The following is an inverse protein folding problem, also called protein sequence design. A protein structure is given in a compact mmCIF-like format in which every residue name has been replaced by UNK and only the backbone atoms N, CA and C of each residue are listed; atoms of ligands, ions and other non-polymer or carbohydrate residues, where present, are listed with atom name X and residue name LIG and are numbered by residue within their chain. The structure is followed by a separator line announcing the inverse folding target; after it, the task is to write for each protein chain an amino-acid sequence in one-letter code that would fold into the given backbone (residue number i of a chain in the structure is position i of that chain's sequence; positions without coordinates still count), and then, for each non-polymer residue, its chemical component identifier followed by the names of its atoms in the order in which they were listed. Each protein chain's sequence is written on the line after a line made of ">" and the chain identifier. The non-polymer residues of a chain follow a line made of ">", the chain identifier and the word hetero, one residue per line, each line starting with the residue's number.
data_IF_798366343770
#
_entry.id   IF_798366343770
#
_cell.length_a   1.000
_cell.length_b   1.000
_cell.length_c   1.000
_cell.angle_alpha   90.00
_cell.angle_beta   90.00
_cell.angle_gamma   90.00
#
_symmetry.space_group_name_H-M   'P 1'
#
loop_
_entity.id
_entity.type
_entity.pdbx_description
1 polymer ?
#
# COMPACT_ATOMS: atom_id res chain seq x y z
N UNK A 1 36.53 54.45 -34.94
CA UNK A 1 36.59 52.89 -34.14
C UNK A 1 34.98 52.71 -33.98
N UNK A 2 34.27 51.61 -34.65
CA UNK A 2 33.30 51.24 -35.92
C UNK A 2 31.77 51.79 -34.21
N UNK A 3 31.03 52.22 -34.38
CA UNK A 3 29.82 52.60 -34.17
C UNK A 3 28.95 52.39 -35.14
N UNK A 4 28.43 50.57 -34.20
CA UNK A 4 27.14 50.01 -34.65
C UNK A 4 26.07 50.75 -34.97
N UNK A 5 25.68 51.23 -36.25
CA UNK A 5 24.17 51.76 -36.62
C UNK A 5 22.91 50.92 -36.33
N UNK A 6 21.91 51.18 -35.43
CA UNK A 6 21.06 50.37 -35.07
C UNK A 6 19.96 49.72 -36.38
N UNK A 7 19.74 48.26 -36.74
CA UNK A 7 18.87 48.15 -37.45
C UNK A 7 17.51 48.59 -38.19
N UNK A 8 16.69 49.11 -38.96
CA UNK A 8 15.06 49.12 -38.98
C UNK A 8 14.35 48.39 -38.45
N UNK A 9 13.78 48.90 -37.96
CA UNK A 9 12.10 47.97 -37.36
C UNK A 9 11.71 47.95 -38.27
N UNK A 10 11.24 46.67 -38.80
CA UNK A 10 10.84 46.69 -40.17
C UNK A 10 9.26 46.70 -39.32
N UNK A 11 8.38 47.58 -40.49
CA UNK A 11 6.97 47.91 -40.45
C UNK A 11 6.57 47.07 -40.02
N UNK A 12 5.67 46.63 -39.09
CA UNK A 12 4.68 45.59 -38.68
C UNK A 12 3.11 46.60 -38.80
N UNK A 13 2.39 45.91 -39.37
CA UNK A 13 0.99 46.21 -40.06
C UNK A 13 0.62 47.17 -38.89
N UNK A 14 -0.24 48.56 -39.70
CA UNK A 14 -0.75 49.41 -39.08
C UNK A 14 -1.78 48.85 -37.82
N UNK A 15 -1.20 49.24 -36.65
CA UNK A 15 -2.24 48.52 -35.54
C UNK A 15 -3.65 50.17 -35.90
N UNK A 16 -4.65 49.21 -36.43
CA UNK A 16 -5.75 50.17 -36.67
C UNK A 16 -6.28 51.03 -35.46
N UNK A 17 -5.81 52.50 -35.99
CA UNK A 17 -6.56 53.44 -34.95
C UNK A 17 -7.32 53.96 -35.34
N UNK A 18 -8.60 52.60 -34.90
CA UNK A 18 -10.09 53.17 -35.22
C UNK A 18 -10.79 53.48 -34.00
N UNK A 19 -12.14 54.30 -34.33
CA UNK A 19 -12.54 54.70 -33.00
C UNK A 19 -13.41 52.93 -33.08
N UNK A 20 -13.74 52.33 -31.80
CA UNK A 20 -13.91 51.05 -31.59
C UNK A 20 -15.48 50.75 -31.94
N UNK A 21 -15.19 50.35 -33.73
CA UNK A 21 -16.29 49.87 -34.57
C UNK A 21 -16.86 48.49 -34.35
N UNK A 22 -18.08 48.34 -33.87
CA UNK A 22 -19.13 47.08 -33.23
C UNK A 22 -18.72 45.80 -33.86
N UNK A 23 -17.74 45.92 -34.84
CA UNK A 23 -17.02 44.60 -35.26
C UNK A 23 -16.17 43.93 -34.44
N UNK A 24 -15.37 44.78 -33.81
CA UNK A 24 -14.12 44.19 -32.83
C UNK A 24 -14.72 43.46 -31.45
N UNK A 25 -15.90 43.87 -31.30
CA UNK A 25 -16.61 42.86 -29.98
C UNK A 25 -17.37 41.80 -30.39
N UNK A 26 -17.99 41.38 -31.71
CA UNK A 26 -18.10 40.47 -31.94
C UNK A 26 -16.97 39.38 -32.04
N UNK A 27 -15.73 40.02 -32.98
CA UNK A 27 -14.88 39.20 -32.81
C UNK A 27 -14.41 38.65 -31.86
N UNK A 28 -13.75 39.53 -30.58
CA UNK A 28 -13.37 39.13 -29.33
C UNK A 28 -14.56 37.82 -28.92
N UNK A 29 -15.81 38.12 -29.03
CA UNK A 29 -16.81 37.26 -28.41
C UNK A 29 -16.51 35.96 -29.01
N UNK A 30 -16.26 35.84 -30.31
CA UNK A 30 -16.17 34.65 -31.28
C UNK A 30 -14.50 33.71 -30.48
N UNK A 31 -13.64 35.10 -30.45
CA UNK A 31 -12.13 34.43 -29.82
C UNK A 31 -12.41 33.24 -28.81
N UNK A 32 -13.33 34.55 -28.26
CA UNK A 32 -13.20 33.74 -26.28
C UNK A 32 -14.27 32.71 -26.26
N UNK A 33 -15.20 32.58 -27.21
CA UNK A 33 -16.31 31.53 -27.05
C UNK A 33 -15.69 30.06 -28.03
N UNK A 34 -14.72 30.21 -28.67
CA UNK A 34 -13.41 28.98 -29.50
C UNK A 34 -12.64 28.87 -28.42
N UNK A 35 -12.64 29.77 -27.75
CA UNK A 35 -11.29 29.88 -26.58
C UNK A 35 -11.64 28.79 -25.20
N UNK A 36 -13.00 29.04 -25.23
CA UNK A 36 -14.08 28.22 -23.68
C UNK A 36 -14.51 26.81 -24.42
N UNK A 37 -14.80 27.04 -25.88
CA UNK A 37 -15.22 25.62 -26.00
C UNK A 37 -13.96 24.58 -26.18
N UNK A 38 -12.89 24.81 -26.74
CA UNK A 38 -11.47 24.13 -26.95
C UNK A 38 -11.48 23.45 -25.54
N UNK A 39 -11.07 24.72 -24.46
CA UNK A 39 -10.71 24.22 -23.18
C UNK A 39 -11.88 23.12 -22.74
N UNK A 40 -13.40 23.63 -23.43
CA UNK A 40 -14.35 22.17 -22.35
C UNK A 40 -13.54 21.10 -23.34
N UNK A 41 -13.62 21.50 -24.67
CA UNK A 41 -13.23 20.00 -25.02
C UNK A 41 -11.62 19.12 -24.38
N UNK A 42 -10.83 20.22 -24.50
CA UNK A 42 -9.43 18.92 -23.64
C UNK A 42 -9.85 18.63 -22.04
N UNK A 43 -10.87 18.92 -20.97
CA UNK A 43 -11.09 19.04 -20.05
C UNK A 43 -12.11 17.81 -20.45
N UNK A 44 -12.93 17.63 -21.53
CA UNK A 44 -13.51 16.38 -21.52
C UNK A 44 -12.59 15.04 -21.88
N UNK A 45 -11.75 15.58 -22.78
CA UNK A 45 -10.44 13.87 -22.85
C UNK A 45 -9.91 13.89 -21.74
N UNK A 46 -9.36 14.34 -21.14
CA UNK A 46 -8.12 14.71 -19.76
C UNK A 46 -8.65 14.17 -18.81
N UNK A 47 -9.91 14.32 -18.16
CA UNK A 47 -10.64 13.94 -17.40
C UNK A 47 -10.73 12.49 -17.17
N UNK A 48 -11.69 11.43 -18.15
CA UNK A 48 -11.59 10.13 -18.53
C UNK A 48 -9.98 9.48 -18.83
N UNK A 49 -9.02 9.79 -19.42
CA UNK A 49 -8.26 9.91 -19.83
C UNK A 49 -7.27 9.46 -18.52
N UNK A 50 -7.20 10.60 -17.70
CA UNK A 50 -6.51 10.39 -16.45
C UNK A 50 -7.26 9.42 -15.20
N UNK A 51 -8.93 9.27 -15.04
CA UNK A 51 -9.61 8.43 -14.63
C UNK A 51 -8.96 6.85 -15.18
N UNK A 52 -8.92 7.08 -16.22
CA UNK A 52 -8.09 5.21 -16.85
C UNK A 52 -6.72 4.93 -16.37
N UNK A 53 -6.58 5.55 -14.85
CA UNK A 53 -5.31 5.70 -14.25
C UNK A 53 -5.63 4.74 -13.47
N UNK A 54 -7.40 4.79 -12.22
CA UNK A 54 -7.50 4.32 -11.44
C UNK A 54 -7.91 3.35 -11.15
N UNK A 55 -8.12 1.99 -10.38
CA UNK A 55 -8.36 0.67 -10.46
C UNK A 55 -9.34 0.77 -11.37
N UNK A 56 -9.79 -0.57 -11.91
CA UNK A 56 -11.17 -0.43 -12.58
C UNK A 56 -11.84 -1.62 -12.00
N UNK A 57 -13.20 -1.70 -11.89
CA UNK A 57 -14.48 -2.40 -11.54
C UNK A 57 -13.90 -3.97 -10.68
N UNK A 58 -13.10 -4.28 -12.08
CA UNK A 58 -12.66 -5.95 -11.85
C UNK A 58 -12.10 -5.77 -10.22
N UNK A 59 -10.98 -4.31 -10.59
CA UNK A 59 -9.83 -4.68 -9.51
C UNK A 59 -10.87 -4.23 -7.87
N UNK A 60 -11.79 -3.47 -8.10
CA UNK A 60 -12.69 -3.46 -6.90
C UNK A 60 -13.81 -4.53 -6.19
N UNK A 61 -13.71 -5.52 -7.37
CA UNK A 61 -14.29 -7.03 -7.42
C UNK A 61 -13.63 -7.76 -6.54
N UNK A 62 -12.70 -7.69 -6.59
CA UNK A 62 -11.51 -8.86 -5.82
C UNK A 62 -11.59 -8.09 -4.32
N UNK A 63 -11.91 -6.60 -4.07
CA UNK A 63 -12.23 -6.66 -2.55
C UNK A 63 -13.32 -7.30 -2.29
N UNK A 64 -14.00 -8.51 -1.85
CA UNK A 64 -14.74 -9.03 -1.26
C UNK A 64 -13.62 -10.08 -0.67
N UNK A 65 -14.59 -9.99 0.46
CA UNK A 65 -14.08 -11.32 1.82
C UNK A 65 -14.04 -12.27 0.91
N UNK A 66 -13.06 -12.81 2.02
CA UNK A 66 -12.48 -14.21 1.31
C UNK A 66 -12.67 -15.27 3.04
N UNK A 67 -13.66 -16.53 3.01
CA UNK A 67 -13.73 -17.33 3.71
C UNK A 67 -12.29 -18.48 3.75
N UNK A 68 -12.24 -19.07 4.46
CA UNK A 68 -10.87 -19.49 4.76
C UNK A 68 -11.29 -20.94 5.98
N UNK A 69 -11.17 -22.14 5.56
CA UNK A 69 -10.90 -22.90 6.46
C UNK A 69 -9.47 -23.51 6.66
N UNK A 70 -9.16 -23.39 8.33
CA UNK A 70 -7.93 -23.88 9.25
C UNK A 70 -8.18 -25.07 9.11
N UNK A 71 -8.97 -25.94 9.75
CA UNK A 71 -9.02 -27.35 9.56
C UNK A 71 -7.92 -28.14 9.64
N UNK A 72 -6.93 -28.18 8.47
CA UNK A 72 -6.00 -29.21 7.91
C UNK A 72 -4.22 -28.16 8.84
N UNK A 73 -4.71 -26.80 9.45
CA UNK A 73 -3.33 -26.28 9.69
C UNK A 73 -2.96 -27.20 10.61
N UNK A 74 -2.00 -27.68 10.49
CA UNK A 74 -0.56 -28.58 11.70
C UNK A 74 -0.40 -27.03 12.45
N UNK A 75 0.12 -26.82 14.06
CA UNK A 75 1.42 -26.30 14.48
C UNK A 75 2.06 -26.19 14.03
N UNK A 76 3.15 -24.75 13.78
CA UNK A 76 4.35 -24.33 12.84
C UNK A 76 3.48 -24.52 11.89
N UNK A 77 2.76 -24.62 11.03
CA UNK A 77 2.20 -24.75 9.75
C UNK A 77 1.87 -23.19 9.06
N UNK A 78 2.56 -22.66 8.19
CA UNK A 78 1.81 -21.47 7.30
C UNK A 78 1.31 -22.00 5.83
N UNK A 79 -0.16 -21.16 5.86
CA UNK A 79 -1.06 -21.50 4.77
C UNK A 79 -1.24 -19.92 3.90
N UNK A 80 -1.23 -19.93 2.98
CA UNK A 80 -1.17 -18.73 2.11
C UNK A 80 -2.16 -18.53 1.23
N UNK A 81 -3.05 -17.37 1.17
CA UNK A 81 -4.24 -17.17 0.74
C UNK A 81 -4.01 -15.96 -0.30
N UNK A 82 -4.96 -15.86 -1.07
CA UNK A 82 -5.20 -14.27 -2.19
C UNK A 82 -6.08 -13.84 -1.46
N UNK A 83 -5.96 -12.55 -1.51
CA UNK A 83 -6.92 -11.41 -0.78
C UNK A 83 -7.09 -10.00 -1.93
N UNK A 84 -7.56 -9.51 -2.11
CA UNK A 84 -7.42 -8.39 -2.87
C UNK A 84 -5.91 -8.11 -3.49
N UNK A 85 -5.80 -9.35 -4.24
CA UNK A 85 -4.60 -9.79 -5.06
C UNK A 85 -3.37 -9.38 -4.32
N UNK A 86 -3.39 -9.55 -2.81
CA UNK A 86 -2.60 -10.26 -1.91
C UNK A 86 -1.95 -11.49 -1.67
N UNK A 87 -1.06 -11.37 -0.88
CA UNK A 87 -1.04 -12.46 -0.16
C UNK A 87 -1.03 -12.25 1.11
N UNK A 88 -2.08 -13.55 1.72
CA UNK A 88 -2.59 -13.78 3.37
C UNK A 88 -1.96 -14.91 4.08
N UNK A 89 -1.26 -14.79 4.85
CA UNK A 89 -0.50 -15.44 5.59
C UNK A 89 -1.44 -16.03 6.94
N UNK A 90 -1.28 -17.31 7.21
CA UNK A 90 -2.50 -17.79 8.39
C UNK A 90 -0.95 -19.12 8.77
N UNK A 91 -0.83 -18.32 9.67
CA UNK A 91 0.83 -19.29 10.98
C UNK A 91 -0.12 -19.95 11.91
N UNK A 92 -0.41 -20.67 12.02
CA UNK A 92 -0.57 -21.69 13.53
C UNK A 92 0.82 -22.02 14.45
N UNK A 93 0.81 -21.17 15.22
CA UNK A 93 1.89 -20.61 15.99
C UNK A 93 2.11 -21.80 17.23
N UNK A 94 3.15 -22.48 17.42
CA UNK A 94 3.79 -23.42 18.63
C UNK A 94 3.21 -22.93 20.21
N UNK A 95 3.24 -23.54 20.64
CA UNK A 95 3.36 -23.22 22.26
C UNK A 95 5.19 -22.33 22.81
N UNK A 96 5.79 -22.79 21.75
CA UNK A 96 7.31 -22.21 22.24
C UNK A 96 7.21 -21.83 21.21
N UNK A 97 6.74 -21.40 20.37
CA UNK A 97 6.87 -20.27 19.19
C UNK A 97 6.16 -18.72 20.37
N UNK A 98 5.07 -19.23 20.59
CA UNK A 98 4.25 -18.11 21.70
C UNK A 98 5.06 -17.72 22.37
N UNK A 99 5.87 -18.97 23.12
CA UNK A 99 6.53 -18.39 24.28
C UNK A 99 8.08 -17.45 24.37
N UNK A 100 8.36 -18.00 23.35
CA UNK A 100 9.32 -16.77 22.83
C UNK A 100 9.43 -15.63 22.41
N UNK A 101 7.76 -15.04 22.49
CA UNK A 101 7.87 -13.65 21.32
C UNK A 101 7.74 -12.26 22.52
N UNK A 102 7.71 -12.50 23.50
CA UNK A 102 8.14 -11.94 24.82
C UNK A 102 9.57 -11.78 24.95
N UNK A 103 10.23 -12.58 25.06
CA UNK A 103 12.25 -12.43 24.93
C UNK A 103 12.56 -10.93 23.49
N UNK A 104 12.07 -11.22 22.47
CA UNK A 104 12.06 -10.72 21.34
C UNK A 104 11.50 -8.82 21.50
N UNK A 105 11.30 -8.10 22.64
CA UNK A 105 10.17 -7.00 22.80
C UNK A 105 11.40 -5.75 22.69
N UNK A 106 12.54 -6.38 23.09
CA UNK A 106 13.47 -4.82 23.20
C UNK A 106 13.99 -4.76 21.93
N UNK A 107 14.40 -5.81 21.12
CA UNK A 107 14.74 -5.82 19.76
C UNK A 107 13.46 -5.19 18.65
N UNK A 108 12.27 -5.06 18.79
CA UNK A 108 11.36 -4.78 17.86
C UNK A 108 10.65 -3.29 18.11
N UNK A 109 10.35 -2.65 16.89
CA UNK A 109 10.10 -1.38 16.65
C UNK A 109 9.12 -0.79 17.27
N UNK A 110 7.73 -1.45 17.52
CA UNK A 110 6.79 -1.65 17.70
C UNK A 110 6.16 -2.65 18.62
N UNK A 111 6.87 -3.20 19.79
CA UNK A 111 6.80 -4.84 20.14
C UNK A 111 5.08 -4.47 20.66
N UNK A 112 4.35 -3.74 20.99
CA UNK A 112 3.01 -3.50 21.30
C UNK A 112 1.46 -3.34 20.71
N UNK A 113 2.79 -3.19 19.18
CA UNK A 113 1.22 -2.89 17.94
C UNK A 113 0.60 -1.30 17.73
N UNK A 114 1.17 -0.34 18.16
CA UNK A 114 0.58 0.68 18.47
C UNK A 114 0.34 1.69 17.33
N UNK A 115 1.12 1.34 16.39
CA UNK A 115 0.82 2.02 15.34
C UNK A 115 -0.92 1.73 13.99
N UNK A 116 -1.18 2.93 13.77
CA UNK A 116 -2.30 2.48 13.33
C UNK A 116 -2.76 1.71 12.22
N UNK A 117 -2.29 0.75 11.69
CA UNK A 117 -2.35 -0.36 10.67
C UNK A 117 -3.01 -1.27 10.89
N UNK A 118 -3.36 -2.11 12.33
CA UNK A 118 -4.22 -3.15 12.38
C UNK A 118 -5.39 -2.95 13.31
N UNK A 119 -6.48 -4.04 13.00
CA UNK A 119 -7.19 -3.85 13.65
C UNK A 119 -7.52 -3.94 15.27
N UNK A 120 -8.32 -3.01 16.16
CA UNK A 120 -7.99 -2.88 17.29
C UNK A 120 -7.75 -4.03 18.27
N UNK A 121 -8.52 -4.97 17.74
CA UNK A 121 -8.13 -6.93 18.43
C UNK A 121 -6.78 -7.47 18.14
N UNK A 122 -5.81 -6.49 17.63
CA UNK A 122 -4.79 -6.89 17.27
C UNK A 122 -3.34 -6.00 17.54
N UNK A 123 -3.96 -5.30 18.55
CA UNK A 123 -3.50 -4.20 19.19
C UNK A 123 -2.29 -4.97 20.77
N UNK A 124 -1.82 -6.32 20.32
CA UNK A 124 -1.98 -7.04 21.29
C UNK A 124 -0.22 -7.36 21.05
N UNK A 125 0.48 -7.79 22.06
CA UNK A 125 1.83 -8.43 21.21
C UNK A 125 1.89 -9.72 20.32
N UNK A 126 1.41 -10.46 20.66
CA UNK A 126 0.58 -11.36 19.41
C UNK A 126 -0.01 -11.02 18.00
N UNK A 127 -0.30 -10.19 17.90
CA UNK A 127 -0.97 -9.69 16.55
C UNK A 127 -2.57 -10.62 16.10
N UNK A 128 -2.91 -10.70 16.87
CA UNK A 128 -3.95 -12.16 16.89
C UNK A 128 -4.98 -12.03 17.83
N UNK A 129 -6.39 -12.42 17.35
CA UNK A 129 -7.46 -12.26 17.63
C UNK A 129 -6.94 -14.23 19.06
N UNK A 130 -6.85 -14.74 18.20
CA UNK A 130 -6.51 -16.15 19.24
C UNK A 130 -5.13 -16.01 19.09
N UNK A 131 -4.05 -16.29 20.40
CA UNK A 131 -2.99 -16.51 20.05
C UNK A 131 -2.27 -17.13 19.21
N UNK A 132 -2.50 -18.17 19.18
CA UNK A 132 -1.81 -19.40 18.15
C UNK A 132 -2.30 -19.43 16.53
N UNK A 133 -3.36 -18.19 16.42
CA UNK A 133 -3.45 -18.31 14.82
C UNK A 133 -3.19 -16.72 14.77
N UNK A 134 -1.82 -16.63 14.06
CA UNK A 134 -1.45 -15.21 13.62
C UNK A 134 -1.38 -15.57 12.15
N UNK A 135 -2.64 -14.12 11.10
CA UNK A 135 -2.97 -13.41 10.25
C UNK A 135 -2.47 -12.26 9.86
N UNK A 136 -1.99 -12.06 8.28
CA UNK A 136 -1.19 -11.32 8.06
C UNK A 136 -0.45 -10.95 6.53
N UNK A 137 -0.81 -9.81 6.09
CA UNK A 137 -0.39 -9.46 5.19
C UNK A 137 1.25 -9.83 4.69
N UNK A 138 0.63 -10.82 3.84
CA UNK A 138 2.66 -11.43 3.75
C UNK A 138 3.11 -10.18 2.74
N UNK A 139 3.18 -9.18 2.78
CA UNK A 139 3.94 -8.05 2.39
C UNK A 139 4.77 -6.89 2.75
N UNK A 140 5.63 -7.04 2.91
CA UNK A 140 7.08 -6.54 3.71
C UNK A 140 6.53 -5.20 3.31
N UNK A 141 6.95 -4.14 5.00
CA UNK A 141 6.49 -2.90 4.39
C UNK A 141 7.01 -1.65 4.18
N UNK A 142 8.81 -2.20 3.98
CA UNK A 142 9.55 -1.29 3.09
C UNK A 142 8.75 -1.40 1.31
N UNK A 143 9.09 -2.06 0.89
CA UNK A 143 8.65 -1.85 -0.44
C UNK A 143 7.98 -2.67 -1.49
N UNK A 144 7.11 -3.31 -0.59
CA UNK A 144 6.16 -4.88 -1.20
C UNK A 144 6.76 -6.28 -1.60
N UNK A 145 7.68 -6.04 -1.40
CA UNK A 145 8.74 -8.10 -1.71
C UNK A 145 7.45 -8.87 -0.42
N UNK A 146 7.21 -10.31 -0.89
CA UNK A 146 6.87 -10.93 0.03
C UNK A 146 8.14 -11.76 0.97
N UNK A 147 8.27 -11.32 1.82
CA UNK A 147 8.85 -11.98 3.14
C UNK A 147 8.76 -13.82 2.82
N UNK A 148 10.23 -14.33 3.43
CA UNK A 148 10.05 -15.91 3.40
C UNK A 148 9.61 -16.17 5.24
N UNK A 149 9.38 -16.85 5.49
CA UNK A 149 9.75 -18.03 6.68
C UNK A 149 10.69 -18.53 6.90
N UNK A 150 11.08 -18.29 7.93
CA UNK A 150 13.13 -18.71 8.05
C UNK A 150 12.29 -19.48 9.44
N UNK A 151 13.04 -20.75 9.71
CA UNK A 151 12.74 -21.77 10.95
C UNK A 151 13.61 -20.77 11.77
N UNK A 152 13.53 -21.51 13.50
CA UNK A 152 14.45 -21.83 14.25
C UNK A 152 15.90 -22.49 14.12
N UNK A 153 17.20 -22.26 14.14
CA UNK A 153 18.45 -23.19 13.66
C UNK A 153 18.81 -23.02 12.65
N UNK A 154 18.49 -21.93 11.22
CA UNK A 154 18.48 -22.11 10.59
C UNK A 154 20.35 -21.21 10.05
N UNK A 155 20.73 -21.54 8.43
CA UNK A 155 22.22 -21.27 8.76
C UNK A 155 21.85 -19.98 7.40
N UNK A 156 20.33 -19.81 7.25
CA UNK A 156 20.44 -17.94 6.31
C UNK A 156 21.16 -17.23 7.23
N UNK A 157 22.03 -16.62 6.35
CA UNK A 157 22.95 -15.59 6.42
C UNK A 157 22.50 -13.98 6.62
N UNK A 158 20.91 -13.91 6.13
CA UNK A 158 20.00 -13.02 6.14
C UNK A 158 19.53 -12.88 7.36
N UNK A 159 19.72 -13.59 8.51
CA UNK A 159 19.14 -13.32 9.71
C UNK A 159 20.57 -14.05 11.03
N UNK A 160 20.39 -13.37 12.10
CA UNK A 160 21.43 -13.49 13.59
C UNK A 160 21.37 -14.96 13.98
N UNK A 161 22.30 -15.15 14.70
CA UNK A 161 22.47 -16.47 15.52
C UNK A 161 21.70 -17.04 16.70
N UNK A 162 21.43 -16.02 16.92
CA UNK A 162 19.97 -15.57 18.08
C UNK A 162 18.90 -15.67 17.47
N UNK A 163 18.18 -16.53 16.18
CA UNK A 163 17.06 -16.46 15.40
C UNK A 163 16.40 -17.19 15.86
N UNK A 164 15.18 -16.90 16.77
CA UNK A 164 13.89 -17.41 17.30
C UNK A 164 12.46 -17.60 16.07
N UNK A 165 12.92 -17.46 14.77
CA UNK A 165 11.81 -17.81 14.07
C UNK A 165 11.14 -17.05 13.78
N UNK A 166 10.65 -17.04 12.13
CA UNK A 166 10.22 -15.57 12.09
C UNK A 166 10.24 -15.47 10.35
N UNK A 167 10.27 -14.13 9.77
CA UNK A 167 10.00 -13.85 8.30
C UNK A 167 11.35 -13.02 8.00
N UNK A 168 11.92 -13.22 7.47
CA UNK A 168 12.86 -12.46 6.16
C UNK A 168 12.80 -11.85 4.93
N UNK A 169 12.91 -11.02 4.23
CA UNK A 169 12.80 -10.53 3.21
C UNK A 169 13.88 -9.92 2.51
N UNK A 170 14.46 -10.81 1.57
CA UNK A 170 16.05 -10.42 0.99
C UNK A 170 15.90 -9.77 -0.02
N UNK A 171 15.12 -9.04 -0.40
CA UNK A 171 15.04 -7.54 -1.18
C UNK A 171 16.31 -6.61 -0.71
N UNK A 172 15.87 -6.13 1.03
CA UNK A 172 16.58 -5.35 1.41
C UNK A 172 16.88 -5.68 2.99
N UNK A 173 17.00 -7.10 3.33
CA UNK A 173 17.28 -7.49 4.61
C UNK A 173 16.44 -7.38 5.84
N UNK A 174 15.24 -7.16 5.49
CA UNK A 174 14.28 -6.45 6.87
C UNK A 174 14.01 -8.25 6.91
N UNK A 175 13.75 -8.06 8.56
CA UNK A 175 13.51 -9.22 9.40
C UNK A 175 12.05 -9.08 9.98
N UNK A 176 11.27 -9.81 10.81
CA UNK A 176 10.09 -9.96 11.29
C UNK A 176 9.84 -11.15 12.21
N UNK A 177 9.30 -11.06 13.54
CA UNK A 177 9.09 -12.02 14.21
C UNK A 177 8.09 -13.22 14.10
N UNK A 178 7.70 -14.27 14.88
CA UNK A 178 6.50 -14.73 14.58
C UNK A 178 5.12 -14.27 14.52
N UNK A 179 5.05 -13.09 14.97
CA UNK A 179 3.71 -12.27 15.18
C UNK A 179 4.09 -11.25 14.07
N UNK A 180 4.93 -11.01 12.95
CA UNK A 180 5.25 -10.22 11.86
C UNK A 180 5.49 -8.57 12.61
N UNK A 181 6.11 -8.53 13.23
CA UNK A 181 6.74 -7.49 14.44
C UNK A 181 8.13 -7.35 13.45
N UNK A 182 8.35 -5.99 12.91
CA UNK A 182 9.93 -5.76 12.26
C UNK A 182 10.59 -5.23 13.71
N UNK A 183 12.07 -6.01 13.51
CA UNK A 183 13.04 -5.79 14.20
C UNK A 183 13.75 -3.80 14.03
N UNK A 184 14.45 -3.60 15.62
CA UNK A 184 15.09 -2.33 15.25
C UNK A 184 16.04 -2.36 13.79
N UNK A 185 16.97 -1.09 13.66
CA UNK A 185 17.92 -0.81 12.75
C UNK A 185 17.42 -1.94 11.24
N UNK A 186 16.33 -1.93 10.74
CA UNK A 186 15.70 -2.76 9.37
C UNK A 186 14.80 -1.53 8.46
N UNK A 187 14.92 -1.27 7.30
CA UNK A 187 14.93 -0.61 6.44
C UNK A 187 13.23 -0.62 6.03
N UNK A 188 12.61 -1.71 6.91
CA UNK A 188 11.02 -1.69 6.76
C UNK A 188 10.55 -0.95 7.98
N UNK A 189 9.93 0.07 7.66
CA UNK A 189 9.18 1.09 8.69
C UNK A 189 8.37 0.28 9.98
N UNK A 190 7.95 -0.27 9.70
CA UNK A 190 6.43 -0.69 10.37
C UNK A 190 6.05 -2.03 10.25
N UNK A 191 5.33 -2.93 11.34
CA UNK A 191 5.37 -4.17 11.60
C UNK A 191 4.23 -4.95 10.30
N UNK A 192 4.25 -5.99 9.77
CA UNK A 192 3.86 -6.11 8.94
C UNK A 192 1.85 -6.03 9.27
N UNK A 193 1.30 -5.69 7.98
CA UNK A 193 -0.35 -5.39 7.64
C UNK A 193 -0.97 -7.02 8.57
N UNK A 194 -1.91 -6.29 9.35
CA UNK A 194 -3.06 -7.55 9.97
C UNK A 194 -4.00 -6.90 9.16
N UNK A 195 -4.82 -7.83 7.80
CA UNK A 195 -5.82 -7.33 7.70
C UNK A 195 -7.19 -7.76 8.27
N UNK A 196 -8.48 -6.90 8.15
CA UNK A 196 -9.46 -7.28 9.21
C UNK A 196 -9.63 -8.52 8.88
N UNK A 197 -10.65 -9.45 9.93
CA UNK A 197 -10.58 -10.77 9.68
C UNK A 197 -11.18 -10.83 11.41
N UNK A 198 -12.69 -12.31 11.38
CA UNK A 198 -13.08 -12.85 12.19
C UNK A 198 -13.26 -14.13 12.16
N UNK A 199 -13.40 -14.80 13.21
CA UNK A 199 -13.90 -16.21 13.04
C UNK A 199 -15.44 -16.70 12.87
N UNK A 200 -16.05 -17.03 11.27
CA UNK A 200 -17.06 -17.78 11.62
C UNK A 200 -17.68 -19.17 12.21
N UNK A 201 -16.21 -19.56 12.54
CA UNK A 201 -16.46 -20.93 13.46
C UNK A 201 -15.05 -21.31 13.71
N UNK A 202 -14.71 -22.12 14.73
CA UNK A 202 -13.69 -22.49 15.94
C UNK A 202 -12.33 -22.46 14.08
N UNK A 203 -12.80 -23.17 13.32
CA UNK A 203 -11.69 -23.87 12.34
C UNK A 203 -12.19 -22.70 10.98
N UNK A 204 -12.78 -22.03 10.95
CA UNK A 204 -13.52 -21.24 9.96
C UNK A 204 -13.34 -19.35 9.63
N UNK A 205 -11.89 -18.72 9.22
CA UNK A 205 -11.92 -17.93 9.05
C UNK A 205 -12.16 -16.93 8.28
N UNK A 206 -13.37 -15.78 8.31
CA UNK A 206 -13.74 -14.85 7.10
C UNK A 206 -12.45 -13.51 7.12
N UNK A 207 -11.51 -13.69 6.08
CA UNK A 207 -10.64 -12.15 5.70
C UNK A 207 -11.25 -11.39 4.75
N UNK A 208 -10.94 -10.05 5.19
CA UNK A 208 -11.53 -8.85 4.91
C UNK A 208 -13.00 -8.08 5.34
N UNK A 209 -13.35 -8.78 6.40
CA UNK A 209 -14.50 -8.32 7.35
C UNK A 209 -14.09 -8.02 9.16
N UNK A 210 -14.29 -7.71 9.69
CA UNK A 210 -14.55 -7.87 10.96
C UNK A 210 -15.27 -7.19 12.13
N UNK A 211 -16.01 -7.33 12.87
CA UNK A 211 -17.08 -6.71 13.07
C UNK A 211 -16.94 -5.33 13.88
N UNK A 212 -16.71 -4.40 13.27
CA UNK A 212 -16.24 -3.38 13.21
C UNK A 212 -16.74 -2.77 11.92
N UNK A 213 -16.77 -3.49 10.94
CA UNK A 213 -17.65 -3.57 9.67
C UNK A 213 -16.74 -4.28 8.12
N UNK A 214 -17.20 -4.12 6.75
CA UNK A 214 -16.10 -3.88 5.60
C UNK A 214 -15.16 -3.29 6.05
N UNK A 215 -13.98 -3.04 5.78
CA UNK A 215 -12.68 -2.66 5.25
C UNK A 215 -12.40 -2.05 3.85
#
# INVERSE_FOLDING_TARGET
>A
MTTTSPLPIPSILPLSSGKPVEHDAERRQMILLTAVTASVGVAVTAVPFVSSFTPSERALAMGTSVAVDISDLVPGGLKTIEWRGKPVWILRRTPEMLANLPSLDARLVDPSSKKNQQPEYARNPQRSIKPEIFVSVGICTHLGCSPSQVPIGTSNPGVGDDWKGGFFCPCHGSTFDLAGRVYKNKPAPTNLEVPPHKYLADSKLLIGEDDAGTA
#
